data_IF_922509650788
#
_entry.id   IF_922509650788
#
_cell.length_a   1.000
_cell.length_b   1.000
_cell.length_c   1.000
_cell.angle_alpha   90.00
_cell.angle_beta   90.00
_cell.angle_gamma   90.00
#
_symmetry.space_group_name_H-M   'P 1'
#
loop_
_entity.id
_entity.type
_entity.pdbx_description
1 polymer ?
#
# COMPACT_ATOMS: atom_id res chain seq x y z
N UNK A 1 -6.43 9.95 2.71
CA UNK A 1 -4.88 9.62 3.34
C UNK A 1 -4.21 9.90 4.95
N UNK A 2 -4.80 10.97 5.06
CA UNK A 2 -3.95 11.67 5.85
C UNK A 2 -4.33 10.68 7.21
N UNK A 3 -6.03 10.43 7.55
CA UNK A 3 -6.45 9.49 8.62
C UNK A 3 -5.51 8.23 8.81
N UNK A 4 -5.00 7.84 7.73
CA UNK A 4 -3.87 6.30 7.97
C UNK A 4 -3.06 6.45 8.91
N UNK A 5 -2.19 7.91 8.90
CA UNK A 5 -0.97 8.53 9.38
C UNK A 5 -1.12 9.39 10.63
N UNK A 6 -2.28 9.50 10.96
CA UNK A 6 -2.77 9.72 12.74
C UNK A 6 -2.03 9.39 13.38
N UNK A 7 -1.82 7.96 13.20
CA UNK A 7 -1.32 6.72 14.58
C UNK A 7 -0.22 6.08 13.91
N UNK A 8 1.22 5.42 14.73
CA UNK A 8 1.58 4.45 14.47
C UNK A 8 0.94 3.67 14.27
N UNK A 9 0.87 2.70 12.61
CA UNK A 9 0.26 1.83 12.41
C UNK A 9 1.36 0.86 11.63
N UNK A 10 0.81 -0.43 11.92
CA UNK A 10 1.85 -1.10 11.01
C UNK A 10 1.03 -1.69 9.97
N UNK A 11 1.39 -1.88 8.61
CA UNK A 11 0.75 -2.06 7.48
C UNK A 11 1.25 -3.00 6.31
N UNK A 12 0.29 -4.13 6.52
CA UNK A 12 0.63 -5.23 5.81
C UNK A 12 0.15 -6.26 4.49
N UNK A 13 0.78 -5.80 3.49
CA UNK A 13 0.47 -6.00 2.10
C UNK A 13 0.25 -7.43 1.89
N UNK A 14 -1.90 -7.74 1.80
CA UNK A 14 -2.11 -9.16 1.75
C UNK A 14 -1.39 -9.10 0.32
N UNK A 15 -2.56 -8.70 -0.49
CA UNK A 15 -1.80 -9.39 -1.83
C UNK A 15 -1.92 -7.78 -2.99
N UNK A 16 -1.41 -8.36 -4.16
CA UNK A 16 -1.25 -7.25 -5.33
C UNK A 16 -1.53 -7.84 -6.36
N UNK A 17 -1.92 -7.42 -7.73
CA UNK A 17 -2.11 -8.20 -9.21
C UNK A 17 -0.89 -8.05 -9.93
N UNK A 18 0.12 -8.40 -9.60
CA UNK A 18 1.38 -8.53 -10.07
C UNK A 18 2.11 -9.78 -9.08
N UNK A 19 2.62 -10.65 -9.63
CA UNK A 19 3.60 -11.65 -8.59
C UNK A 19 4.93 -10.99 -8.27
N UNK A 20 5.12 -10.13 -9.44
CA UNK A 20 6.82 -9.50 -9.36
C UNK A 20 6.98 -8.14 -9.50
N UNK A 21 6.91 -7.52 -8.38
CA UNK A 21 6.98 -6.07 -8.15
C UNK A 21 8.57 -5.62 -8.54
N UNK A 22 9.34 -5.57 -9.36
CA UNK A 22 10.72 -5.16 -9.42
C UNK A 22 11.02 -3.69 -9.31
N UNK A 23 10.33 -2.76 -8.89
CA UNK A 23 10.67 -1.62 -8.59
C UNK A 23 10.15 -1.82 -6.48
N UNK A 24 10.19 -2.88 -6.40
CA UNK A 24 9.82 -2.84 -4.96
C UNK A 24 9.63 -4.52 -3.68
N UNK A 25 10.78 -4.75 -3.92
CA UNK A 25 11.34 -6.16 -3.52
C UNK A 25 10.73 -7.18 -4.26
N UNK A 26 10.56 -7.26 -5.53
CA UNK A 26 10.60 -8.52 -6.71
C UNK A 26 9.27 -9.46 -5.99
N UNK A 27 9.23 -10.75 -5.31
CA UNK A 27 8.35 -11.90 -5.16
C UNK A 27 8.68 -11.91 -4.26
N UNK A 28 9.10 -10.88 -3.04
CA UNK A 28 9.16 -11.41 -1.58
C UNK A 28 7.89 -11.41 -1.11
N UNK A 29 7.91 -11.95 0.07
CA UNK A 29 6.63 -11.96 0.92
C UNK A 29 6.98 -11.11 1.54
N UNK A 30 5.55 -11.22 2.80
CA UNK A 30 5.61 -10.64 4.36
C UNK A 30 5.68 -9.01 4.27
N UNK A 31 5.59 -8.31 3.16
CA UNK A 31 5.73 -6.77 2.92
C UNK A 31 5.10 -6.02 4.35
N UNK A 32 5.22 -5.21 4.90
CA UNK A 32 5.40 -4.30 5.70
C UNK A 32 5.64 -2.76 5.60
N UNK A 33 4.72 -2.02 5.83
CA UNK A 33 5.11 -0.71 5.61
C UNK A 33 4.63 -0.13 7.31
N UNK A 34 5.72 0.88 7.80
CA UNK A 34 5.60 1.05 9.35
C UNK A 34 5.64 2.84 9.11
N UNK A 35 5.14 3.28 9.70
CA UNK A 35 5.38 4.60 9.78
C UNK A 35 5.37 4.95 11.57
N UNK A 36 7.14 5.87 11.31
CA UNK A 36 7.37 5.98 12.95
C UNK A 36 7.49 7.49 13.61
N UNK A 37 7.58 8.62 12.32
CA UNK A 37 7.61 9.63 12.61
C UNK A 37 7.41 11.01 11.48
N UNK A 38 6.20 11.95 11.61
CA UNK A 38 5.81 12.87 11.34
C UNK A 38 7.57 13.43 10.46
N UNK A 39 7.33 13.95 9.19
CA UNK A 39 8.71 14.78 8.75
C UNK A 39 7.94 16.35 9.28
N UNK A 40 9.14 17.11 8.57
CA UNK A 40 8.77 18.56 8.80
C UNK A 40 7.06 19.38 8.44
N UNK A 41 7.20 18.90 7.42
CA UNK A 41 5.75 18.89 6.68
C UNK A 41 5.31 17.96 7.24
N UNK A 42 3.47 18.80 7.45
CA UNK A 42 2.64 17.87 8.18
C UNK A 42 1.91 16.75 7.35
N UNK A 43 1.89 16.53 5.83
CA UNK A 43 1.97 15.75 5.12
C UNK A 43 3.33 14.81 4.91
N UNK A 44 4.54 14.82 5.27
CA UNK A 44 5.35 13.84 4.87
C UNK A 44 5.60 12.86 6.07
N UNK A 45 5.76 11.65 5.97
CA UNK A 45 5.45 10.28 7.05
C UNK A 45 7.25 9.10 6.68
N UNK A 46 8.62 9.61 7.66
CA UNK A 46 9.10 8.92 7.16
C UNK A 46 8.48 7.35 7.66
N UNK A 47 8.57 6.50 6.75
CA UNK A 47 8.02 5.15 6.88
C UNK A 47 9.42 4.00 6.89
N UNK A 48 9.12 3.09 7.46
CA UNK A 48 10.22 1.68 6.99
C UNK A 48 9.21 0.65 6.17
N UNK A 49 9.51 0.54 4.83
CA UNK A 49 9.24 -0.44 3.91
C UNK A 49 10.33 -1.71 4.21
N UNK A 50 9.46 -2.84 4.71
CA UNK A 50 10.01 -4.15 5.32
C UNK A 50 9.55 -5.39 4.22
N UNK A 51 10.47 -5.94 4.20
CA UNK A 51 10.01 -7.50 3.61
C UNK A 51 11.30 -8.55 3.61
N UNK A 52 9.93 -9.79 3.28
CA UNK A 52 11.26 -11.37 3.85
C UNK A 52 12.55 -11.26 2.05
N UNK A 53 13.24 -11.09 2.60
CA UNK A 53 14.36 -11.38 1.77
C UNK A 53 14.33 -13.21 1.50
N UNK A 54 13.93 -13.55 0.25
CA UNK A 54 13.76 -15.15 -0.37
C UNK A 54 15.25 -15.75 -0.11
N UNK A 55 16.20 -15.37 -0.32
CA UNK A 55 17.50 -16.21 -0.15
C UNK A 55 17.88 -16.24 1.49
N UNK A 56 17.62 -15.66 2.35
CA UNK A 56 18.39 -15.27 3.84
C UNK A 56 17.06 -15.88 4.41
N UNK A 57 16.14 -15.49 4.31
CA UNK A 57 14.66 -15.71 5.41
C UNK A 57 14.40 -14.45 6.12
N UNK A 58 15.49 -13.61 5.89
CA UNK A 58 15.48 -12.40 7.00
C UNK A 58 14.57 -10.82 6.27
N UNK A 59 14.44 -10.23 7.39
CA UNK A 59 13.47 -8.92 6.73
C UNK A 59 14.88 -8.09 6.53
N UNK A 60 14.39 -7.42 5.45
CA UNK A 60 15.07 -6.49 4.47
C UNK A 60 14.53 -5.16 5.00
N UNK A 61 15.00 -3.85 4.94
CA UNK A 61 14.71 -2.67 5.82
C UNK A 61 14.87 -1.32 4.91
N UNK A 62 13.67 -0.86 3.97
CA UNK A 62 14.05 0.45 3.50
C UNK A 62 13.70 1.48 4.01
N UNK A 63 14.32 2.54 4.06
CA UNK A 63 13.66 3.80 4.18
C UNK A 63 13.39 4.54 3.42
N UNK A 64 11.81 5.31 3.47
CA UNK A 64 11.38 5.95 2.63
C UNK A 64 10.67 7.47 3.10
N UNK A 65 10.11 8.27 2.02
CA UNK A 65 9.08 9.25 2.66
C UNK A 65 7.82 9.21 1.92
N UNK A 66 6.62 9.02 2.72
CA UNK A 66 5.52 9.18 2.04
C UNK A 66 5.19 10.88 2.10
N UNK A 67 4.78 11.14 0.81
CA UNK A 67 4.24 12.04 1.00
C UNK A 67 2.93 12.33 0.55
N UNK A 68 1.68 12.87 1.25
CA UNK A 68 0.47 13.23 0.80
C UNK A 68 -0.01 14.39 -0.09
N UNK A 69 -0.47 13.75 -1.23
CA UNK A 69 -0.68 14.68 -2.47
C UNK A 69 -2.32 14.74 -2.94
N UNK A 70 -2.62 15.43 -3.19
CA UNK A 70 -4.09 15.50 -4.16
C UNK A 70 -4.36 15.09 -5.24
N UNK A 71 -4.78 14.43 -6.22
CA UNK A 71 -5.03 14.41 -7.31
C UNK A 71 -5.43 15.39 -7.57
N UNK A 72 -6.46 16.40 -7.39
CA UNK A 72 -6.45 17.45 -7.91
C UNK A 72 -6.63 18.90 -6.70
N UNK A 73 -6.33 19.60 -7.26
CA UNK A 73 -6.98 20.69 -5.84
C UNK A 73 -8.04 21.07 -5.41
N UNK A 74 -8.66 21.11 -6.07
CA UNK A 74 -10.22 21.50 -6.00
C UNK A 74 -10.57 20.05 -4.42
N UNK A 75 -9.92 19.10 -4.38
CA UNK A 75 -10.40 18.07 -3.51
C UNK A 75 -9.95 18.43 -1.97
N UNK A 76 -11.17 18.29 -1.26
CA UNK A 76 -10.95 18.57 0.21
C UNK A 76 -10.41 17.38 0.94
N UNK A 77 -9.43 16.75 0.67
CA UNK A 77 -9.07 15.68 1.39
C UNK A 77 -7.37 15.11 0.30
N UNK A 78 -6.35 14.39 0.71
CA UNK A 78 -5.78 13.91 0.40
C UNK A 78 -5.78 12.51 -0.56
N UNK A 79 -5.80 11.86 -1.34
CA UNK A 79 -6.10 11.17 -2.28
C UNK A 79 -4.54 10.19 -2.49
N UNK A 80 -3.32 10.54 -2.62
CA UNK A 80 -2.56 10.53 -2.96
C UNK A 80 -1.13 10.28 -2.52
N UNK A 81 -0.78 9.20 -2.48
CA UNK A 81 1.17 8.66 -1.56
C UNK A 81 1.80 8.21 -2.42
N UNK A 82 2.82 9.66 -2.66
CA UNK A 82 3.68 9.51 -2.81
C UNK A 82 5.22 9.17 -2.15
N UNK A 83 5.68 7.86 -2.87
CA UNK A 83 6.63 7.24 -2.13
C UNK A 83 8.26 7.81 -2.91
N UNK A 84 8.93 8.30 -1.72
CA UNK A 84 10.09 9.31 -2.37
C UNK A 84 11.83 9.11 -1.52
N UNK A 85 12.32 9.18 -1.95
CA UNK A 85 13.73 9.34 -0.90
C UNK A 85 13.82 10.41 0.00
N UNK A 86 14.83 11.04 1.14
CA UNK A 86 15.29 12.10 1.75
C UNK A 86 15.70 12.84 1.32
N UNK A 87 16.22 12.86 0.04
CA UNK A 87 16.60 14.10 -1.23
C UNK A 87 15.07 14.47 -1.80
N UNK A 88 13.99 14.14 -1.72
CA UNK A 88 12.92 14.53 -2.41
C UNK A 88 12.63 13.91 -3.89
N UNK A 89 13.06 12.75 -4.43
CA UNK A 89 13.25 12.12 -5.21
C UNK A 89 12.12 10.81 -5.34
N UNK A 90 11.37 11.17 -5.89
CA UNK A 90 10.17 10.56 -6.35
C UNK A 90 10.20 8.99 -7.29
N UNK A 91 9.83 8.36 -6.32
CA UNK A 91 9.95 6.70 -6.74
C UNK A 91 8.82 6.20 -7.83
N UNK A 92 7.59 6.23 -6.56
CA UNK A 92 6.71 5.96 -7.06
C UNK A 92 5.30 6.65 -6.76
N UNK A 93 3.98 6.94 -7.39
CA UNK A 93 2.82 7.90 -7.18
C UNK A 93 2.20 6.39 -7.37
N UNK A 94 0.83 6.48 -5.82
CA UNK A 94 -0.32 5.68 -5.57
C UNK A 94 -1.60 6.26 -5.16
N UNK A 95 -2.64 6.18 -5.79
CA UNK A 95 -3.96 6.62 -6.17
C UNK A 95 -4.59 5.59 -4.62
N UNK A 96 -4.58 6.31 -3.65
CA UNK A 96 -6.00 5.59 -2.65
C UNK A 96 -7.44 5.60 -2.99
N UNK A 97 -7.74 4.47 -3.50
CA UNK A 97 -8.73 4.02 -4.02
C UNK A 97 -9.86 3.21 -3.15
N UNK A 98 -9.83 2.90 -1.70
CA UNK A 98 -10.38 2.99 -0.93
C UNK A 98 -10.02 2.58 0.25
N UNK A 99 -10.66 3.20 1.52
CA UNK A 99 -10.12 2.64 2.77
C UNK A 99 -11.49 2.69 3.79
N UNK A 100 -11.40 1.59 4.87
CA UNK A 100 -12.56 1.80 5.74
C UNK A 100 -11.94 2.14 7.34
N UNK A 101 -10.52 2.93 7.10
CA UNK A 101 -9.29 3.58 7.69
C UNK A 101 -9.25 2.63 9.41
N UNK A 102 -9.62 1.15 9.02
CA UNK A 102 -9.99 0.32 10.92
C UNK A 102 -9.47 -0.96 10.16
N UNK A 103 -9.58 -1.46 8.94
CA UNK A 103 -9.00 -2.98 8.94
C UNK A 103 -8.44 -2.85 7.29
N UNK A 104 -8.26 -1.98 6.96
CA UNK A 104 -7.92 -2.07 5.30
C UNK A 104 -8.03 -0.73 4.06
N UNK A 105 -6.79 -0.83 3.28
CA UNK A 105 -6.64 0.24 2.48
C UNK A 105 -6.60 -0.54 0.97
N UNK A 106 -6.61 0.12 0.02
CA UNK A 106 -6.63 -0.05 -1.59
C UNK A 106 -5.82 0.47 -2.17
N UNK A 107 -4.66 0.78 -2.52
CA UNK A 107 -3.95 1.46 -3.46
C UNK A 107 -3.84 0.90 -5.23
N UNK A 108 -3.68 1.63 -6.11
CA UNK A 108 -3.28 1.64 -7.42
C UNK A 108 -2.12 2.48 -7.89
N UNK A 109 -0.98 1.68 -7.96
CA UNK A 109 0.19 2.65 -8.78
C UNK A 109 -0.08 2.99 -9.91
N UNK A 110 0.36 4.29 -10.04
CA UNK A 110 0.03 5.24 -11.43
C UNK A 110 0.99 4.60 -12.65
N UNK A 111 1.89 4.48 -12.41
CA UNK A 111 2.68 4.33 -13.63
C UNK A 111 2.69 2.57 -14.19
N UNK A 112 1.97 2.22 -13.55
CA UNK A 112 1.52 0.68 -14.15
C UNK A 112 0.30 -0.16 -14.02
N UNK A 113 -0.57 0.52 -13.22
CA UNK A 113 -1.67 0.01 -12.63
C UNK A 113 -1.52 -1.24 -11.57
N UNK A 114 -0.45 -1.16 -11.45
CA UNK A 114 -0.41 -2.02 -10.11
C UNK A 114 -1.40 -2.13 -8.78
N UNK A 115 -2.52 -3.20 -8.34
CA UNK A 115 -3.16 -3.26 -7.66
C UNK A 115 -2.68 -3.59 -5.95
N UNK A 116 -3.01 -2.85 -5.01
CA UNK A 116 -2.31 -3.26 -3.99
C UNK A 116 -3.61 -3.76 -2.83
N UNK A 117 -3.51 -4.19 -1.94
CA UNK A 117 -4.95 -4.46 -0.53
C UNK A 117 -3.86 -4.63 0.33
N UNK A 118 -3.68 -3.51 1.48
CA UNK A 118 -2.97 -3.62 2.40
C UNK A 118 -3.62 -3.74 3.56
N UNK A 119 -3.41 -4.20 4.75
CA UNK A 119 -4.09 -4.70 6.17
C UNK A 119 -3.72 -3.60 7.00
N UNK A 120 -5.06 -3.28 8.06
CA UNK A 120 -4.31 -2.02 8.98
C UNK A 120 -4.06 -3.03 10.03
N UNK A 121 -2.87 -2.71 11.08
CA UNK A 121 -2.50 -3.46 12.16
C UNK A 121 -2.28 -4.72 11.52
N UNK A 122 -1.68 -5.72 12.28
CA UNK A 122 -2.01 -7.17 12.51
C UNK A 122 -3.10 -7.41 12.51
N UNK A 123 -4.02 -8.36 12.04
CA UNK A 123 -5.66 -8.47 12.55
C UNK A 123 -5.53 -10.13 11.11
N UNK A 124 -7.07 -10.34 11.67
CA UNK A 124 -7.37 -11.65 10.46
C UNK A 124 -7.38 -11.57 9.19
N UNK A 125 -6.46 -11.87 8.55
CA UNK A 125 -6.79 -11.31 7.26
C UNK A 125 -8.78 -11.53 6.55
N UNK A 126 -8.69 -12.65 7.04
CA UNK A 126 -10.64 -12.91 6.81
C UNK A 126 -11.73 -11.93 7.28
N UNK A 127 -10.82 -10.16 7.82
CA UNK A 127 -11.74 -10.38 8.09
C UNK A 127 -11.92 -8.41 8.02
N UNK A 128 -11.18 -8.22 7.01
CA UNK A 128 -10.98 -7.07 5.76
C UNK A 128 -12.03 -6.84 5.00
N UNK A 129 -12.10 -5.31 5.33
CA UNK A 129 -13.48 -4.89 4.84
C UNK A 129 -14.02 -5.21 2.87
N UNK A 130 -14.83 -5.47 3.12
CA UNK A 130 -15.02 -5.89 1.26
C UNK A 130 -14.83 -4.79 0.27
N UNK A 131 -14.99 -3.61 0.83
CA UNK A 131 -14.77 -2.28 -0.12
C UNK A 131 -13.54 -2.59 -0.43
N UNK A 132 -12.27 -2.96 0.16
CA UNK A 132 -11.04 -3.41 -0.16
C UNK A 132 -11.17 -3.78 -1.51
N UNK A 133 -11.55 -5.70 -1.44
CA UNK A 133 -11.27 -5.91 -2.63
C UNK A 133 -12.04 -5.67 -3.45
N UNK A 134 -13.39 -4.30 -3.72
CA UNK A 134 -14.18 -4.20 -4.19
C UNK A 134 -13.63 -2.74 -5.32
N UNK A 135 -12.76 -2.14 -4.39
CA UNK A 135 -11.88 -1.09 -4.95
C UNK A 135 -10.47 -1.59 -6.07
N UNK A 136 -10.40 -3.03 -5.31
CA UNK A 136 -9.03 -3.68 -5.86
C UNK A 136 -9.21 -4.07 -7.47
N UNK A 137 -10.60 -4.56 -7.59
CA UNK A 137 -11.27 -5.65 -8.88
C UNK A 137 -11.86 -3.62 -9.47
N UNK A 138 -11.63 -2.88 -9.32
CA UNK A 138 -11.61 -1.49 -10.24
C UNK A 138 -13.47 -1.42 -10.83
N UNK A 139 -13.53 -0.35 -11.15
CA UNK A 139 -15.09 -0.55 -11.84
C UNK A 139 -15.26 -1.42 -12.85
N UNK A 140 -16.68 -2.03 -12.85
CA UNK A 140 -17.13 -2.74 -13.58
C UNK A 140 -17.55 -2.02 -15.20
N UNK A 141 -17.34 -1.59 -16.11
CA UNK A 141 -17.32 -1.38 -17.28
C UNK A 141 -18.97 -1.15 -18.26
N UNK A 142 -18.80 -0.86 -18.96
CA UNK A 142 -20.32 -0.17 -19.03
C UNK A 142 -21.84 -1.41 -19.62
N UNK A 143 -20.53 -2.70 -19.52
CA UNK A 143 -21.22 -3.75 -20.29
C UNK A 143 -21.45 -4.19 -19.12
N UNK A 144 -21.38 -4.15 -17.65
CA UNK A 144 -21.24 -5.10 -16.37
C UNK A 144 -20.16 -5.90 -16.58
N UNK A 145 -19.27 -5.91 -17.18
CA UNK A 145 -18.04 -6.63 -17.63
C UNK A 145 -16.88 -6.31 -16.34
N UNK A 146 -16.32 -7.14 -15.81
CA UNK A 146 -15.22 -6.76 -15.11
C UNK A 146 -13.84 -7.74 -15.60
N UNK A 147 -12.87 -7.40 -16.38
CA UNK A 147 -12.08 -8.59 -16.23
C UNK A 147 -11.18 -8.80 -15.26
N UNK A 148 -11.35 -9.91 -14.18
CA UNK A 148 -10.62 -10.37 -13.07
C UNK A 148 -9.45 -10.04 -12.93
N UNK A 149 -8.87 -8.94 -11.90
CA UNK A 149 -7.60 -8.73 -11.89
C UNK A 149 -6.67 -10.14 -11.09
N UNK A 150 -5.95 -10.53 -11.41
CA UNK A 150 -4.80 -11.74 -10.61
C UNK A 150 -4.74 -11.37 -9.63
N UNK A 151 -4.34 -12.32 -8.41
CA UNK A 151 -4.62 -11.82 -6.99
C UNK A 151 -3.42 -12.67 -6.73
N UNK A 152 -1.89 -12.10 -6.34
CA UNK A 152 -0.89 -12.61 -5.51
C UNK A 152 -0.89 -12.56 -4.24
N UNK A 153 -1.31 -13.76 -3.15
CA UNK A 153 -0.99 -13.78 -1.92
C UNK A 153 0.59 -13.22 -1.36
N UNK A 154 0.74 -12.31 -0.86
CA UNK A 154 2.01 -11.39 -0.34
C UNK A 154 2.05 -11.90 1.04
N UNK A 155 1.18 -11.64 2.26
CA UNK A 155 0.89 -11.92 3.03
C UNK A 155 0.72 -13.58 3.62
N UNK A 156 1.78 -13.90 4.73
CA UNK A 156 1.02 -15.53 4.98
C UNK A 156 1.87 -15.44 6.65
N UNK A 157 0.42 -15.60 7.04
CA UNK A 157 0.52 -15.57 8.51
C UNK A 157 1.28 -16.70 9.20
N UNK A 158 1.95 -17.46 8.87
CA UNK A 158 2.61 -18.72 9.10
C UNK A 158 4.14 -17.92 9.13
N UNK A 159 4.39 -17.18 8.05
CA UNK A 159 6.15 -16.98 7.90
C UNK A 159 6.17 -15.25 8.15
N UNK A 160 4.95 -14.77 8.08
CA UNK A 160 4.80 -12.90 8.56
C UNK A 160 4.87 -12.93 9.96
N UNK A 161 6.22 -12.91 10.48
CA UNK A 161 5.81 -12.37 12.07
C UNK A 161 5.94 -10.93 12.09
#
# INVERSE_FOLDING_TARGET
ASKLFLKSHTFYLLYRSEKSDTKLGGESKCFQMRYYEAGRGKEEFLTQLLFRDNSTGQMDVYSIVIVLEKSNESLKYYDRLVAQNHIATRYEIYDLLYTDYHTCFTLRRISDDLHQVWMIDRRNASVIDPGCESAYQGPVNEYGCAVPKPKYDIFDPEICQ
#
